data_IF_652545256912
#
_entry.id   IF_652545256912
#
_cell.length_a   1.000
_cell.length_b   1.000
_cell.length_c   1.000
_cell.angle_alpha   90.00
_cell.angle_beta   90.00
_cell.angle_gamma   90.00
#
_symmetry.space_group_name_H-M   'P 1'
#
loop_
_entity.id
_entity.type
_entity.pdbx_description
1 polymer ?
#
# COMPACT_ATOMS: atom_id res chain seq x y z
N UNK A 1 -4.49 61.30 -21.16
CA UNK A 1 -3.61 60.59 -20.90
C UNK A 1 -3.73 59.46 -19.88
N UNK A 2 -4.51 60.17 -18.93
CA UNK A 2 -4.70 59.65 -17.27
C UNK A 2 -5.48 58.53 -17.61
N UNK A 3 -6.48 58.73 -18.03
CA UNK A 3 -7.95 57.74 -17.70
C UNK A 3 -7.70 56.32 -18.25
N UNK A 4 -6.67 56.12 -19.43
CA UNK A 4 -6.24 55.14 -20.29
C UNK A 4 -5.43 54.08 -19.03
N UNK A 5 -4.82 54.74 -18.48
CA UNK A 5 -4.03 53.92 -17.63
C UNK A 5 -4.67 53.41 -15.94
N UNK A 6 -5.67 54.11 -15.82
CA UNK A 6 -6.74 53.61 -14.71
C UNK A 6 -7.42 52.61 -15.02
N UNK A 7 -7.61 52.52 -16.56
CA UNK A 7 -9.02 51.26 -16.89
C UNK A 7 -7.54 50.57 -17.07
N UNK A 8 -6.40 50.15 -17.56
CA UNK A 8 -5.83 48.98 -17.59
C UNK A 8 -4.83 48.48 -15.64
N UNK A 9 -4.86 49.43 -15.15
CA UNK A 9 -4.51 49.21 -13.90
C UNK A 9 -6.02 48.49 -13.29
N UNK A 10 -7.11 48.83 -13.27
CA UNK A 10 -8.31 48.14 -12.66
C UNK A 10 -8.33 46.75 -13.79
N UNK A 11 -8.41 46.21 -14.50
CA UNK A 11 -8.43 45.40 -15.36
C UNK A 11 -7.65 44.67 -14.76
N UNK A 12 -6.16 44.59 -14.88
CA UNK A 12 -5.07 43.95 -14.06
C UNK A 12 -5.57 43.76 -12.74
N UNK A 13 -5.97 44.56 -11.75
CA UNK A 13 -6.18 44.29 -10.76
C UNK A 13 -7.51 43.32 -10.60
N UNK A 14 -8.71 43.31 -11.43
CA UNK A 14 -9.97 42.33 -11.18
C UNK A 14 -9.20 40.87 -11.83
N UNK A 15 -8.52 41.17 -12.35
CA UNK A 15 -7.99 39.70 -13.40
C UNK A 15 -6.51 38.54 -12.51
N UNK A 16 -6.28 39.86 -11.61
CA UNK A 16 -5.17 39.25 -10.26
C UNK A 16 -6.30 39.21 -8.58
N UNK A 17 -7.41 39.60 -9.20
CA UNK A 17 -8.31 39.00 -7.59
C UNK A 17 -9.11 37.97 -8.53
N UNK A 18 -9.61 37.29 -9.57
CA UNK A 18 -9.78 36.27 -10.38
C UNK A 18 -8.79 35.36 -10.75
N UNK A 19 -8.06 35.05 -9.77
CA UNK A 19 -6.92 34.42 -9.85
C UNK A 19 -6.33 33.71 -8.46
N UNK A 20 -7.31 34.38 -7.09
CA UNK A 20 -7.69 33.84 -6.14
C UNK A 20 -8.25 32.60 -6.09
N UNK A 21 -7.87 30.81 -6.51
CA UNK A 21 -8.04 30.27 -6.02
C UNK A 21 -9.47 29.35 -5.30
N UNK A 22 -9.77 29.53 -7.19
CA UNK A 22 -11.09 27.92 -6.21
C UNK A 22 -9.85 26.86 -6.18
N UNK A 23 -9.52 26.99 -4.49
CA UNK A 23 -9.61 25.86 -3.72
C UNK A 23 -10.08 24.56 -4.26
N UNK A 24 -9.37 23.71 -5.06
CA UNK A 24 -10.44 23.02 -6.37
C UNK A 24 -10.34 21.47 -5.07
N UNK A 25 -11.22 20.80 -4.94
CA UNK A 25 -11.11 19.32 -4.19
C UNK A 25 -10.53 18.39 -5.07
N UNK A 26 -9.51 17.81 -4.97
CA UNK A 26 -8.42 16.83 -6.03
C UNK A 26 -8.35 15.70 -4.91
N UNK A 27 -8.70 14.82 -5.69
CA UNK A 27 -8.67 13.33 -5.35
C UNK A 27 -7.21 13.07 -5.76
N UNK A 28 -6.46 12.12 -5.09
CA UNK A 28 -4.88 11.13 -5.48
C UNK A 28 -5.04 10.53 -5.35
N UNK A 29 -4.47 9.46 -6.20
CA UNK A 29 -4.07 7.50 -6.18
C UNK A 29 -2.67 7.78 -6.11
N UNK A 30 -2.26 7.02 -5.32
CA UNK A 30 -0.99 7.08 -4.83
C UNK A 30 -0.59 5.60 -4.78
N UNK A 31 0.59 4.74 -4.74
CA UNK A 31 1.08 3.60 -4.94
C UNK A 31 1.69 3.68 -3.76
N UNK A 32 1.75 2.41 -2.80
CA UNK A 32 2.63 2.04 -1.54
C UNK A 32 4.43 2.00 -1.92
N UNK A 33 4.63 1.72 -3.18
CA UNK A 33 5.62 1.84 -3.82
C UNK A 33 5.69 1.82 -5.59
N UNK A 34 6.91 2.27 -5.93
CA UNK A 34 7.11 2.12 -7.56
C UNK A 34 7.31 1.31 -8.69
N UNK A 35 7.77 -0.01 -7.49
CA UNK A 35 8.07 -0.71 -8.09
C UNK A 35 9.38 -0.96 -8.84
N UNK A 36 10.04 -1.60 -9.21
CA UNK A 36 9.74 -3.19 -9.84
C UNK A 36 9.01 -4.23 -8.96
N UNK A 37 8.04 -4.74 -9.40
CA UNK A 37 7.46 -6.33 -8.28
C UNK A 37 7.40 -7.19 -9.25
N UNK A 38 7.47 -8.23 -8.33
CA UNK A 38 7.94 -9.76 -9.11
C UNK A 38 6.25 -10.42 -8.20
N UNK A 39 6.42 -11.39 -9.46
CA UNK A 39 5.26 -12.51 -8.83
C UNK A 39 5.16 -12.92 -7.68
N UNK A 40 3.58 -12.80 -6.84
CA UNK A 40 3.47 -13.17 -6.06
C UNK A 40 3.92 -11.86 -4.51
N UNK A 41 4.47 -10.96 -4.54
CA UNK A 41 4.59 -9.56 -4.82
C UNK A 41 3.54 -8.86 -4.03
N UNK A 42 3.27 -7.95 -2.76
CA UNK A 42 1.89 -7.44 -2.75
C UNK A 42 2.12 -5.80 -2.55
N UNK A 43 1.34 -5.38 -3.06
CA UNK A 43 1.55 -3.87 -2.94
C UNK A 43 -0.23 -3.07 -2.75
N UNK A 44 -0.06 -1.80 -2.50
CA UNK A 44 -1.14 -1.19 -2.07
C UNK A 44 -1.30 0.34 -2.77
N UNK A 45 -2.57 0.29 -3.64
CA UNK A 45 -3.19 1.48 -3.65
C UNK A 45 -4.02 2.17 -3.11
N UNK A 46 -3.66 3.45 -2.72
CA UNK A 46 -4.23 4.26 -2.13
C UNK A 46 -4.90 5.25 -2.87
N UNK A 47 -6.52 5.65 -1.96
CA UNK A 47 -7.04 7.11 -2.21
C UNK A 47 -6.98 7.94 -1.92
N UNK A 48 -6.42 8.85 -1.85
CA UNK A 48 -6.08 9.76 -1.11
C UNK A 48 -7.24 11.32 -1.45
N UNK A 49 -7.85 12.04 -0.59
CA UNK A 49 -8.98 13.04 -1.08
C UNK A 49 -8.44 14.64 -0.31
N UNK A 50 -7.83 15.45 -1.04
CA UNK A 50 -7.66 16.73 -0.17
C UNK A 50 -8.81 17.90 -0.90
N UNK A 51 -8.09 19.20 -0.02
CA UNK A 51 -9.27 20.22 -0.80
C UNK A 51 -9.82 20.66 0.44
N UNK A 52 -10.13 21.86 0.55
CA UNK A 52 -11.26 22.32 1.60
C UNK A 52 -12.21 23.14 1.51
N UNK A 53 -12.98 22.25 0.12
CA UNK A 53 -14.07 22.42 0.25
C UNK A 53 -15.29 21.36 0.50
N UNK A 54 -16.24 21.48 1.22
CA UNK A 54 -16.88 20.03 1.88
C UNK A 54 -17.41 19.02 0.44
N UNK A 55 -18.01 18.08 0.17
CA UNK A 55 -18.48 16.66 -0.62
C UNK A 55 -19.24 16.05 -0.10
N UNK A 56 -20.24 16.00 -0.79
CA UNK A 56 -21.80 15.26 0.04
C UNK A 56 -21.10 13.35 -0.64
N UNK A 57 -20.12 12.96 -1.16
CA UNK A 57 -19.97 11.23 -1.41
C UNK A 57 -18.75 11.44 -2.19
N UNK A 58 -18.32 10.18 -2.22
CA UNK A 58 -17.19 9.67 -3.25
C UNK A 58 -17.80 8.43 -4.13
N UNK A 59 -17.95 8.50 -5.80
CA UNK A 59 -18.19 7.20 -6.55
C UNK A 59 -16.85 7.02 -7.20
N UNK A 60 -16.49 6.30 -7.22
CA UNK A 60 -15.14 5.73 -8.09
C UNK A 60 -15.47 4.23 -8.44
N UNK A 61 -14.32 4.31 -9.42
CA UNK A 61 -14.19 2.66 -10.34
C UNK A 61 -12.55 2.79 -10.79
N UNK A 62 -11.99 1.52 -10.38
CA UNK A 62 -11.11 1.30 -10.82
C UNK A 62 -10.61 0.10 -11.23
N UNK A 63 -9.57 0.33 -12.31
CA UNK A 63 -9.60 -0.82 -13.17
C UNK A 63 -8.66 -1.17 -13.27
N UNK A 64 -8.01 -2.80 -13.61
CA UNK A 64 -6.58 -3.19 -13.61
C UNK A 64 -6.54 -4.48 -14.02
N UNK A 65 -5.54 -4.75 -14.40
CA UNK A 65 -5.49 -6.27 -15.50
C UNK A 65 -5.87 -7.29 -14.48
N UNK A 66 -6.37 -8.33 -14.52
CA UNK A 66 -6.74 -9.53 -13.86
C UNK A 66 -6.16 -10.53 -14.10
N UNK A 67 -5.50 -10.47 -15.05
CA UNK A 67 -4.45 -11.45 -15.72
C UNK A 67 -3.36 -11.01 -14.91
N UNK A 68 -2.92 -9.90 -14.39
CA UNK A 68 -1.58 -9.44 -13.90
C UNK A 68 -1.93 -9.81 -12.16
N UNK A 69 -2.91 -8.72 -12.24
CA UNK A 69 -2.83 -8.71 -10.80
C UNK A 69 -4.54 -9.38 -10.24
N UNK A 70 -3.94 -9.65 -8.32
CA UNK A 70 -5.59 -9.97 -7.94
C UNK A 70 -5.25 -9.13 -7.08
N UNK A 71 -7.07 -8.44 -6.65
CA UNK A 71 -7.39 -7.66 -5.26
C UNK A 71 -6.94 -8.74 -4.19
N UNK A 72 -6.64 -8.64 -2.91
CA UNK A 72 -6.43 -9.41 -1.99
C UNK A 72 -7.47 -9.13 -0.78
N UNK A 73 -7.65 -7.58 -0.49
CA UNK A 73 -7.87 -6.96 0.42
C UNK A 73 -8.81 -5.49 -0.06
N UNK A 74 -9.61 -4.56 0.36
CA UNK A 74 -9.99 -3.45 -0.05
C UNK A 74 -10.68 -2.78 1.86
N UNK A 75 -9.48 -1.91 2.04
CA UNK A 75 -10.08 -1.15 3.25
C UNK A 75 -10.10 0.06 3.60
N UNK A 76 -11.56 0.67 4.24
CA UNK A 76 -11.72 2.11 4.17
C UNK A 76 -10.94 2.48 5.60
N UNK A 77 -10.65 3.85 5.60
CA UNK A 77 -10.25 4.04 6.70
C UNK A 77 -10.98 4.19 7.75
N UNK A 78 -10.60 4.42 9.27
CA UNK A 78 -12.13 3.81 10.07
C UNK A 78 -12.27 5.81 10.60
N UNK A 79 -11.48 6.58 10.24
CA UNK A 79 -11.87 7.94 10.68
C UNK A 79 -12.67 8.37 9.67
N UNK A 80 -12.46 7.76 8.06
CA UNK A 80 -13.40 8.15 7.12
C UNK A 80 -14.69 7.54 7.47
N UNK A 81 -14.96 6.23 8.26
CA UNK A 81 -15.71 5.25 8.19
C UNK A 81 -16.83 6.15 8.94
N UNK A 82 -16.41 7.15 9.68
CA UNK A 82 -17.56 7.85 10.74
C UNK A 82 -18.11 9.16 10.18
N UNK A 83 -17.24 9.60 9.25
CA UNK A 83 -18.22 10.30 8.25
C UNK A 83 -18.92 10.32 7.04
N UNK A 84 -18.88 9.31 6.62
CA UNK A 84 -19.70 8.26 5.41
C UNK A 84 -20.83 7.67 5.77
N UNK A 85 -22.03 7.88 6.38
CA UNK A 85 -23.36 7.31 6.31
C UNK A 85 -23.65 5.89 5.46
N UNK A 86 -23.18 5.95 4.22
CA UNK A 86 -23.00 4.72 3.39
C UNK A 86 -21.67 4.20 2.98
N UNK A 87 -21.27 3.22 2.84
CA UNK A 87 -19.96 2.54 1.96
C UNK A 87 -20.79 1.30 1.47
N UNK A 88 -20.59 1.14 0.05
CA UNK A 88 -20.32 -0.04 -0.46
C UNK A 88 -19.08 -0.39 -1.57
N UNK A 89 -18.83 -1.74 -1.80
CA UNK A 89 -17.22 -2.06 -2.41
C UNK A 89 -17.90 -3.31 -3.20
N UNK A 90 -17.63 -3.43 -4.39
CA UNK A 90 -17.69 -4.82 -4.76
C UNK A 90 -16.92 -5.72 -3.94
N UNK A 91 -17.88 -7.07 -3.71
CA UNK A 91 -16.60 -8.12 -2.91
C UNK A 91 -15.94 -8.62 -4.22
N UNK A 92 -14.94 -9.47 -2.98
CA UNK A 92 -13.66 -9.45 -3.63
C UNK A 92 -13.21 -10.68 -4.15
N UNK A 93 -14.57 -11.13 -4.77
CA UNK A 93 -14.55 -12.33 -5.96
C UNK A 93 -15.05 -11.92 -6.92
N UNK A 94 -16.25 -10.54 -6.81
CA UNK A 94 -16.29 -10.00 -8.10
C UNK A 94 -15.08 -9.32 -8.72
N UNK A 95 -15.16 -8.56 -7.93
CA UNK A 95 -13.53 -7.38 -8.60
C UNK A 95 -12.86 -7.82 -8.61
N UNK A 96 -12.06 -9.52 -8.95
CA UNK A 96 -11.04 -10.58 -9.50
C UNK A 96 -11.83 -10.89 -11.13
N UNK A 97 -13.26 -10.64 -10.94
CA UNK A 97 -13.92 -11.20 -11.91
C UNK A 97 -13.96 -10.49 -13.17
N UNK A 98 -14.38 -9.29 -12.36
CA UNK A 98 -14.06 -8.39 -13.44
C UNK A 98 -12.92 -7.50 -13.91
N UNK A 99 -11.91 -7.42 -12.78
CA UNK A 99 -10.74 -6.80 -13.11
C UNK A 99 -10.99 -5.26 -12.80
N UNK A 100 -12.27 -4.74 -11.64
CA UNK A 100 -12.44 -3.90 -11.43
C UNK A 100 -12.72 -3.63 -10.10
N UNK A 101 -12.26 -2.58 -9.50
CA UNK A 101 -13.19 -2.01 -8.08
C UNK A 101 -14.21 -1.02 -8.28
N UNK A 102 -14.95 -1.22 -7.75
CA UNK A 102 -16.11 0.06 -7.71
C UNK A 102 -16.49 0.17 -6.36
N UNK A 103 -16.85 1.46 -6.18
CA UNK A 103 -17.03 1.96 -4.43
C UNK A 103 -17.84 3.12 -4.31
N UNK A 104 -18.95 3.20 -3.38
CA UNK A 104 -19.39 4.69 -3.16
C UNK A 104 -19.41 4.85 -1.80
N UNK A 105 -19.13 6.11 -1.14
CA UNK A 105 -19.39 6.21 0.03
C UNK A 105 -20.01 7.55 0.04
N UNK A 106 -21.13 8.04 0.93
CA UNK A 106 -21.89 9.09 0.58
C UNK A 106 -22.20 9.85 2.14
N UNK A 107 -22.40 11.05 2.74
CA UNK A 107 -22.14 11.15 3.92
C UNK A 107 -23.81 11.41 4.36
N UNK A 108 -23.89 11.36 5.41
CA UNK A 108 -25.50 11.82 6.27
C UNK A 108 -25.30 13.66 6.62
N UNK A 109 -24.27 14.24 6.64
CA UNK A 109 -23.71 15.34 6.77
C UNK A 109 -24.47 16.48 6.32
N UNK A 110 -25.44 17.49 6.04
CA UNK A 110 -26.15 18.37 5.58
C UNK A 110 -25.17 19.06 4.74
N UNK A 111 -24.30 19.09 5.38
CA UNK A 111 -23.01 20.17 5.21
C UNK A 111 -21.89 19.55 4.06
N UNK A 112 -22.25 18.27 4.04
CA UNK A 112 -21.07 17.43 3.46
C UNK A 112 -19.54 17.03 4.22
N UNK A 113 -18.83 16.25 3.98
CA UNK A 113 -17.26 15.96 4.47
C UNK A 113 -16.39 17.25 4.01
N UNK A 114 -15.48 17.78 5.02
CA UNK A 114 -14.19 18.52 4.86
C UNK A 114 -13.33 17.50 4.97
N UNK A 115 -12.38 16.86 3.30
CA UNK A 115 -11.33 16.44 3.47
C UNK A 115 -9.83 16.70 4.55
N UNK A 116 -10.12 18.17 4.93
CA UNK A 116 -9.07 18.32 6.37
C UNK A 116 -9.40 17.26 7.42
N UNK A 117 -10.47 16.98 7.79
CA UNK A 117 -11.78 16.20 9.26
C UNK A 117 -11.30 14.97 9.57
N UNK A 118 -11.16 14.11 8.28
CA UNK A 118 -10.81 12.79 7.91
C UNK A 118 -9.23 12.29 7.59
N UNK A 119 -9.02 11.39 8.39
CA UNK A 119 -7.35 10.61 8.35
C UNK A 119 -7.40 10.47 6.43
N UNK A 120 -5.98 10.47 6.06
CA UNK A 120 -5.68 10.04 4.38
C UNK A 120 -5.48 8.95 4.78
N UNK A 121 -4.98 7.87 4.25
CA UNK A 121 -6.05 7.68 3.15
C UNK A 121 -7.18 7.15 3.20
N UNK A 122 -8.40 7.77 2.27
CA UNK A 122 -9.39 6.99 2.34
C UNK A 122 -10.17 5.64 2.14
N UNK A 123 -9.30 5.05 1.19
CA UNK A 123 -9.30 3.81 0.90
C UNK A 123 -8.25 3.11 0.42
N UNK A 124 -7.92 1.93 0.75
CA UNK A 124 -6.62 1.07 0.60
C UNK A 124 -7.30 -0.18 -0.07
N UNK A 125 -6.55 -0.29 -1.08
CA UNK A 125 -6.49 -1.62 -1.86
C UNK A 125 -5.36 -2.32 -1.85
N UNK A 126 -5.32 -3.59 -1.42
CA UNK A 126 -4.04 -4.40 -1.59
C UNK A 126 -3.98 -5.17 -2.73
N UNK A 127 -3.38 -5.21 -3.78
CA UNK A 127 -3.03 -5.91 -4.73
C UNK A 127 -1.70 -7.11 -4.63
N UNK A 128 -2.00 -8.38 -4.79
CA UNK A 128 -1.12 -9.65 -5.24
C UNK A 128 -0.78 -9.72 -6.54
N UNK A 129 0.55 -9.32 -7.27
CA UNK A 129 0.65 -9.62 -8.49
C UNK A 129 1.40 -11.20 -8.71
N UNK A 130 0.18 -11.60 -9.73
CA UNK A 130 0.10 -13.02 -10.33
C UNK A 130 0.66 -13.70 -11.40
N UNK A 131 1.20 -12.77 -12.33
CA UNK A 131 1.63 -12.92 -13.76
C UNK A 131 2.59 -11.98 -14.14
N UNK A 132 3.53 -12.13 -14.91
CA UNK A 132 4.66 -11.00 -15.70
C UNK A 132 4.16 -10.33 -16.39
N UNK A 133 4.62 -9.30 -16.74
CA UNK A 133 4.87 -8.02 -17.66
C UNK A 133 4.12 -6.87 -16.81
N UNK A 134 3.55 -5.74 -17.85
CA UNK A 134 3.26 -4.61 -17.12
C UNK A 134 1.89 -4.48 -17.29
N UNK A 135 1.46 -3.97 -16.25
CA UNK A 135 -0.20 -3.91 -15.30
C UNK A 135 -0.39 -2.27 -15.14
N UNK A 136 -1.37 -1.65 -15.71
CA UNK A 136 -1.83 -0.31 -15.55
C UNK A 136 -2.85 -0.05 -14.86
N UNK A 137 -2.41 0.54 -13.37
CA UNK A 137 -4.02 0.81 -12.59
C UNK A 137 -4.41 1.93 -12.93
N UNK A 138 -5.94 2.18 -12.93
CA UNK A 138 -6.03 3.58 -13.09
C UNK A 138 -7.86 3.86 -13.19
N UNK A 139 -8.57 4.70 -13.76
CA UNK A 139 -9.64 5.49 -13.04
C UNK A 139 -10.24 4.38 -14.45
N UNK A 140 -11.40 3.86 -14.02
CA UNK A 140 -12.33 3.34 -15.25
C UNK A 140 -13.13 3.71 -15.91
N UNK A 141 -13.80 4.03 -17.03
CA UNK A 141 -14.38 4.92 -18.29
C UNK A 141 -15.56 5.78 -17.45
N UNK A 142 -15.90 5.52 -16.33
CA UNK A 142 -17.15 6.19 -15.67
C UNK A 142 -17.33 6.29 -14.29
N UNK A 143 -15.67 6.86 -14.08
CA UNK A 143 -15.27 7.07 -12.32
C UNK A 143 -15.83 8.87 -12.43
N UNK A 144 -17.26 8.78 -11.46
CA UNK A 144 -17.63 10.32 -11.34
C UNK A 144 -17.30 10.31 -9.63
N UNK A 145 -15.63 10.67 -9.15
CA UNK A 145 -15.45 10.90 -7.89
C UNK A 145 -15.83 11.27 -6.98
N UNK A 146 -16.36 12.40 -7.01
CA UNK A 146 -16.78 13.02 -6.04
C UNK A 146 -18.69 13.68 -6.65
N UNK A 147 -19.57 13.75 -5.35
CA UNK A 147 -20.83 14.05 -5.32
C UNK A 147 -21.00 15.16 -4.25
N UNK A 148 -21.50 16.23 -4.94
CA UNK A 148 -21.82 17.60 -4.52
C UNK A 148 -23.37 17.79 -4.76
N UNK A 149 -23.46 17.97 -3.56
CA UNK A 149 -25.26 17.62 -3.13
C UNK A 149 -26.33 17.13 -3.98
N UNK A 150 -25.25 15.45 -4.23
CA UNK A 150 -26.30 14.62 -5.44
C UNK A 150 -26.34 14.75 -6.74
N UNK A 151 -25.14 16.20 -7.45
CA UNK A 151 -25.08 16.48 -8.44
C UNK A 151 -23.48 16.30 -9.15
N UNK A 152 -23.47 15.79 -9.94
CA UNK A 152 -21.79 15.55 -10.62
C UNK A 152 -21.72 17.15 -10.68
N UNK A 153 -20.26 17.48 -10.33
CA UNK A 153 -19.97 18.90 -10.38
C UNK A 153 -19.48 19.41 -11.75
N UNK A 154 -20.42 20.50 -12.41
CA UNK A 154 -20.44 20.86 -13.92
C UNK A 154 -18.76 21.41 -13.95
N UNK A 155 -17.99 20.50 -15.10
CA UNK A 155 -16.21 21.01 -15.12
C UNK A 155 -15.28 20.44 -14.10
N UNK A 156 -15.52 19.38 -13.16
CA UNK A 156 -14.78 18.11 -12.93
C UNK A 156 -14.84 17.13 -14.45
N UNK A 157 -13.86 18.25 -15.25
CA UNK A 157 -13.45 16.90 -16.34
C UNK A 157 -12.90 15.60 -15.83
N UNK A 158 -13.81 14.63 -16.34
CA UNK A 158 -13.73 13.20 -15.74
C UNK A 158 -12.52 12.68 -14.90
N UNK A 159 -12.59 12.50 -13.63
CA UNK A 159 -11.46 12.63 -12.48
C UNK A 159 -10.49 11.02 -13.01
N UNK A 160 -9.76 11.77 -13.99
CA UNK A 160 -8.74 10.46 -14.59
C UNK A 160 -7.24 10.36 -13.73
N UNK A 161 -7.14 9.20 -12.88
CA UNK A 161 -6.17 9.31 -12.45
C UNK A 161 -5.34 8.81 -13.66
N UNK A 162 -4.07 9.68 -13.37
CA UNK A 162 -3.00 9.11 -14.66
C UNK A 162 -2.73 7.72 -14.32
N UNK A 163 -2.76 7.14 -15.39
CA UNK A 163 -2.54 5.23 -15.84
C UNK A 163 -1.24 4.92 -14.67
N UNK A 164 -1.56 4.22 -13.38
CA UNK A 164 -0.43 4.04 -12.90
C UNK A 164 0.33 2.66 -13.34
N UNK A 165 1.30 2.91 -14.32
CA UNK A 165 2.45 1.93 -14.81
C UNK A 165 3.04 1.27 -13.26
N UNK A 166 2.91 -0.31 -13.32
CA UNK A 166 3.87 -1.39 -12.79
C UNK A 166 4.32 -2.33 -13.24
N UNK A 167 5.78 -2.69 -13.38
CA UNK A 167 6.37 -3.35 -14.02
C UNK A 167 6.30 -4.78 -13.38
N UNK A 168 5.60 -5.93 -13.70
CA UNK A 168 6.02 -7.11 -13.00
C UNK A 168 6.95 -8.11 -13.56
N UNK A 169 7.96 -8.04 -12.84
CA UNK A 169 8.99 -8.90 -13.19
C UNK A 169 8.79 -10.40 -13.86
N UNK A 170 8.80 -11.12 -14.91
CA UNK A 170 9.02 -12.45 -14.91
C UNK A 170 9.97 -13.62 -15.38
N UNK A 171 10.97 -12.82 -14.60
CA UNK A 171 12.02 -13.57 -14.22
C UNK A 171 11.70 -14.84 -13.17
N UNK A 172 11.80 -15.98 -13.79
CA UNK A 172 12.58 -16.52 -11.90
C UNK A 172 13.23 -15.46 -12.02
N UNK A 173 13.15 -14.22 -11.18
CA UNK A 173 13.80 -14.15 -9.78
C UNK A 173 13.82 -15.74 -9.26
N UNK A 174 14.82 -16.64 -9.70
CA UNK A 174 14.88 -17.12 -8.56
C UNK A 174 15.04 -16.22 -7.08
N UNK A 175 13.92 -16.32 -6.30
CA UNK A 175 13.96 -15.86 -5.28
C UNK A 175 14.72 -16.37 -4.76
N UNK A 176 16.47 -15.71 -4.39
CA UNK A 176 17.32 -16.65 -4.20
C UNK A 176 16.98 -17.10 -2.67
N UNK A 177 16.72 -17.92 -2.52
CA UNK A 177 16.36 -18.25 -0.99
C UNK A 177 17.76 -18.12 -0.06
N UNK A 178 17.24 -17.59 1.27
CA UNK A 178 17.99 -17.78 2.18
C UNK A 178 18.85 -18.67 2.01
N UNK A 179 19.80 -19.08 2.25
CA UNK A 179 20.85 -20.31 2.49
C UNK A 179 20.46 -20.02 4.09
N UNK A 180 20.19 -21.50 4.20
CA UNK A 180 20.07 -22.24 5.83
C UNK A 180 21.38 -22.68 6.24
N UNK A 181 22.00 -22.44 7.13
CA UNK A 181 22.77 -22.50 7.67
C UNK A 181 23.04 -23.89 9.01
N UNK A 182 23.52 -25.11 8.39
CA UNK A 182 23.67 -25.97 9.51
C UNK A 182 22.83 -25.84 10.99
N UNK A 183 23.25 -24.99 11.33
CA UNK A 183 22.34 -24.41 13.01
C UNK A 183 21.22 -23.78 12.81
N UNK A 184 20.46 -23.87 11.67
CA UNK A 184 19.12 -23.50 11.21
C UNK A 184 19.25 -21.86 10.98
N UNK A 185 20.62 -20.74 11.31
CA UNK A 185 20.19 -19.87 11.38
C UNK A 185 20.34 -19.01 9.72
N UNK A 186 19.93 -17.95 9.20
CA UNK A 186 19.28 -17.09 8.65
C UNK A 186 20.06 -15.76 8.25
N UNK A 187 20.75 -15.76 7.56
CA UNK A 187 21.22 -14.16 6.79
C UNK A 187 20.22 -13.34 6.67
N UNK A 188 19.26 -12.64 7.15
CA UNK A 188 18.53 -11.77 6.83
C UNK A 188 18.86 -10.08 5.99
N UNK A 189 18.44 -9.95 4.44
CA UNK A 189 18.23 -8.58 4.06
C UNK A 189 16.83 -8.47 4.31
N UNK A 190 16.59 -7.13 5.19
CA UNK A 190 15.20 -6.87 4.98
C UNK A 190 15.21 -5.36 4.67
N UNK A 191 13.88 -4.86 3.75
CA UNK A 191 13.46 -3.65 3.18
C UNK A 191 11.88 -3.22 4.23
N UNK A 192 12.63 -2.52 4.96
CA UNK A 192 11.67 -1.81 5.97
C UNK A 192 11.64 0.06 5.58
N UNK A 193 10.86 0.74 5.21
CA UNK A 193 10.00 1.65 4.93
C UNK A 193 11.33 2.62 3.99
N UNK A 194 11.74 1.69 2.85
CA UNK A 194 12.72 1.85 2.03
C UNK A 194 14.17 2.36 2.60
N UNK A 195 14.33 1.45 3.79
CA UNK A 195 15.87 1.21 4.45
C UNK A 195 16.06 0.05 4.77
N UNK A 196 16.90 -0.22 3.86
CA UNK A 196 17.47 -1.72 4.03
C UNK A 196 18.73 -2.13 5.09
N UNK A 197 18.25 -3.24 5.91
CA UNK A 197 19.01 -3.67 6.99
C UNK A 197 19.27 -5.27 6.84
N UNK A 198 20.83 -5.55 7.51
CA UNK A 198 21.43 -6.83 7.18
C UNK A 198 21.78 -7.07 8.38
N UNK A 199 20.76 -8.60 9.13
CA UNK A 199 20.98 -9.04 10.31
C UNK A 199 21.20 -10.43 9.79
N UNK A 200 21.44 -10.98 11.41
CA UNK A 200 21.14 -12.89 11.52
C UNK A 200 20.00 -13.48 12.47
N UNK A 201 19.04 -14.44 12.20
CA UNK A 201 18.55 -14.72 12.69
C UNK A 201 18.90 -16.34 12.75
N UNK A 202 19.41 -16.47 14.69
CA UNK A 202 19.35 -17.53 15.12
C UNK A 202 18.29 -18.57 15.52
N UNK A 203 18.40 -19.34 15.21
CA UNK A 203 17.53 -20.62 15.47
C UNK A 203 17.65 -20.84 17.05
N UNK A 204 16.00 -20.63 17.55
CA UNK A 204 15.89 -20.53 18.89
C UNK A 204 14.75 -21.57 19.71
N UNK A 205 15.25 -22.93 19.73
CA UNK A 205 15.02 -23.75 20.59
C UNK A 205 14.35 -23.45 21.87
N UNK A 206 13.28 -22.81 22.22
CA UNK A 206 13.02 -22.47 23.47
C UNK A 206 12.81 -23.90 24.89
N UNK A 207 13.78 -23.31 25.65
CA UNK A 207 13.83 -24.62 26.84
C UNK A 207 12.65 -24.33 27.85
N UNK A 208 11.24 -23.21 27.64
CA UNK A 208 10.48 -22.49 28.69
C UNK A 208 9.15 -23.13 28.41
N UNK A 209 9.32 -24.45 27.54
CA UNK A 209 7.76 -25.25 26.45
C UNK A 209 7.13 -24.28 25.96
N UNK A 210 7.47 -23.38 25.58
CA UNK A 210 6.68 -22.75 24.30
C UNK A 210 6.75 -23.67 22.93
N UNK A 211 5.35 -23.96 22.41
CA UNK A 211 5.37 -24.62 21.31
C UNK A 211 5.87 -24.03 20.01
N UNK A 212 6.76 -24.34 19.54
CA UNK A 212 7.11 -23.69 18.20
C UNK A 212 8.36 -23.83 17.95
N UNK A 213 8.72 -23.09 16.61
CA UNK A 213 9.75 -22.92 15.83
C UNK A 213 10.31 -21.63 16.24
N UNK A 214 11.19 -20.91 16.63
CA UNK A 214 11.95 -19.82 17.05
C UNK A 214 13.23 -19.10 16.24
N UNK A 215 13.19 -17.77 15.80
CA UNK A 215 14.24 -17.36 15.58
C UNK A 215 14.52 -15.73 16.08
N UNK A 216 15.85 -16.03 17.04
CA UNK A 216 16.06 -14.63 17.68
C UNK A 216 16.75 -13.94 16.89
N UNK A 217 16.87 -12.51 16.64
CA UNK A 217 17.89 -11.58 16.08
C UNK A 217 19.20 -11.57 16.90
N UNK A 218 20.58 -11.64 16.19
CA UNK A 218 21.66 -11.19 16.89
C UNK A 218 21.68 -9.92 16.42
N UNK A 219 21.61 -8.88 17.29
CA UNK A 219 21.94 -7.77 17.31
C UNK A 219 23.42 -7.06 17.23
N UNK A 220 23.90 -7.82 17.39
CA UNK A 220 25.13 -7.54 16.67
C UNK A 220 25.74 -7.56 15.57
N UNK A 221 25.08 -8.28 14.66
CA UNK A 221 25.13 -8.52 13.48
C UNK A 221 24.13 -7.52 12.75
N UNK A 222 23.20 -6.52 13.13
CA UNK A 222 22.46 -5.57 13.03
C UNK A 222 23.38 -4.42 11.92
N UNK A 223 22.98 -3.80 11.06
CA UNK A 223 23.73 -2.97 10.09
C UNK A 223 22.55 -2.43 9.03
N UNK A 224 22.62 -0.89 9.18
CA UNK A 224 22.03 -0.81 7.53
C UNK A 224 23.04 -0.93 6.46
N UNK A 225 22.70 -1.09 5.15
CA UNK A 225 23.32 -1.76 4.34
C UNK A 225 23.11 -0.19 3.27
N UNK A 226 24.28 -0.39 2.91
CA UNK A 226 24.57 1.07 2.34
C UNK A 226 24.72 1.57 0.69
N UNK A 227 24.46 -0.34 -0.19
CA UNK A 227 24.96 -0.47 -1.60
C UNK A 227 23.45 -1.33 -1.48
N UNK A 228 22.98 -1.33 -2.53
CA UNK A 228 21.50 -1.88 -2.72
C UNK A 228 21.56 -3.68 -2.80
N UNK A 229 21.77 -4.38 -2.08
CA UNK A 229 22.24 -5.51 -1.88
C UNK A 229 21.36 -6.29 -2.30
N UNK A 230 20.99 -6.18 -3.90
CA UNK A 230 19.57 -6.98 -4.72
C UNK A 230 18.25 -7.00 -3.83
N UNK A 231 17.13 -7.95 -3.81
CA UNK A 231 16.55 -8.55 -3.40
C UNK A 231 15.63 -8.84 -2.00
N UNK A 232 15.87 -7.60 -1.02
CA UNK A 232 15.56 -8.16 0.50
C UNK A 232 14.53 -7.94 0.42
N UNK A 233 13.98 -8.69 1.64
CA UNK A 233 12.06 -9.03 2.34
C UNK A 233 11.74 -7.60 2.27
N UNK A 234 10.89 -7.29 1.59
CA UNK A 234 9.83 -6.51 1.85
C UNK A 234 8.98 -6.53 3.34
N UNK A 235 9.22 -5.59 4.55
CA UNK A 235 8.65 -6.12 5.51
C UNK A 235 7.88 -4.50 5.92
N UNK A 236 6.95 -4.89 6.32
CA UNK A 236 5.95 -4.45 6.85
C UNK A 236 5.71 -3.88 8.27
N UNK A 237 4.71 -3.00 8.83
CA UNK A 237 4.29 -2.76 10.35
C UNK A 237 4.34 -4.02 11.20
N UNK A 238 4.14 -4.38 11.13
CA UNK A 238 3.72 -5.85 11.69
C UNK A 238 5.25 -6.79 12.09
N UNK A 239 6.10 -6.12 11.03
CA UNK A 239 7.69 -6.90 11.53
C UNK A 239 7.49 -8.30 10.55
N UNK A 240 6.55 -8.49 9.92
CA UNK A 240 6.63 -10.46 9.26
C UNK A 240 7.34 -10.41 8.33
N UNK A 241 8.13 -11.74 8.70
CA UNK A 241 8.82 -11.93 7.40
C UNK A 241 8.68 -12.83 6.15
N UNK A 242 8.71 -12.74 5.23
CA UNK A 242 8.35 -13.56 4.33
C UNK A 242 9.24 -14.62 3.70
N UNK A 243 9.86 -15.72 4.37
CA UNK A 243 10.74 -15.97 4.18
C UNK A 243 11.09 -17.20 2.87
N UNK A 244 11.81 -17.37 1.57
CA UNK A 244 12.02 -18.16 1.33
C UNK A 244 13.73 -19.00 1.59
N UNK A 245 13.64 -20.02 1.86
CA UNK A 245 14.99 -20.38 2.74
C UNK A 245 15.15 -21.79 1.95
N UNK A 246 16.84 -22.43 1.46
CA UNK A 246 17.09 -23.42 0.83
C UNK A 246 18.06 -24.18 1.91
N UNK A 247 18.08 -25.14 2.17
CA UNK A 247 18.09 -26.05 3.14
C UNK A 247 18.61 -27.52 2.59
N UNK A 248 19.96 -27.84 2.34
CA UNK A 248 20.27 -29.07 1.69
C UNK A 248 19.96 -29.44 0.21
N UNK A 249 19.64 -28.15 -0.64
CA UNK A 249 18.93 -28.44 -1.66
C UNK A 249 17.84 -28.48 -2.12
N UNK A 250 17.02 -28.63 -1.10
CA UNK A 250 15.61 -28.07 -0.71
C UNK A 250 14.77 -26.49 -0.60
N UNK A 251 13.92 -26.07 -1.44
CA UNK A 251 13.46 -24.92 -0.72
C UNK A 251 12.26 -25.21 -0.59
N UNK A 252 12.39 -23.98 0.50
CA UNK A 252 10.96 -23.63 1.53
C UNK A 252 10.22 -22.59 1.71
N UNK A 253 9.06 -22.08 1.73
CA UNK A 253 8.45 -20.96 1.86
C UNK A 253 7.79 -20.87 3.28
N UNK A 254 7.95 -20.06 4.03
CA UNK A 254 6.95 -19.99 5.49
C UNK A 254 6.89 -18.81 5.51
N UNK A 255 5.92 -18.22 6.63
CA UNK A 255 5.76 -16.88 7.05
C UNK A 255 6.91 -16.82 8.48
N UNK A 256 7.43 -16.31 8.86
CA UNK A 256 7.89 -15.51 10.39
C UNK A 256 6.98 -14.37 10.88
N UNK A 257 5.98 -14.51 11.80
CA UNK A 257 5.27 -13.43 12.83
C UNK A 257 6.45 -12.94 14.05
N UNK A 258 6.70 -11.51 14.28
CA UNK A 258 6.99 -11.09 15.28
C UNK A 258 6.37 -11.41 16.21
N UNK A 259 7.24 -12.24 17.21
CA UNK A 259 6.84 -12.30 18.37
C UNK A 259 7.34 -11.21 19.75
N UNK A 260 6.78 -9.93 20.07
CA UNK A 260 7.50 -9.56 21.30
C UNK A 260 7.42 -9.98 22.61
N UNK A 261 8.78 -10.77 22.59
CA UNK A 261 9.23 -11.06 24.01
C UNK A 261 10.03 -10.48 24.82
N UNK A 262 9.93 -10.46 25.91
CA UNK A 262 10.68 -9.96 26.98
C UNK A 262 11.18 -10.68 28.21
N UNK A 263 12.64 -10.80 27.88
CA UNK A 263 13.47 -11.64 28.85
C UNK A 263 13.21 -11.02 29.65
N UNK A 264 12.57 -11.08 31.12
CA UNK A 264 13.14 -10.83 32.49
C UNK A 264 14.65 -10.61 33.05
N UNK A 265 15.55 -11.60 32.53
CA UNK A 265 17.15 -11.19 32.72
C UNK A 265 17.88 -10.55 31.67
N UNK A 266 17.43 -10.05 30.78
CA UNK A 266 18.38 -9.97 29.39
C UNK A 266 17.85 -8.70 28.75
N UNK A 267 16.47 -8.17 28.94
CA UNK A 267 15.68 -7.71 28.54
C UNK A 267 14.78 -7.16 27.59
N UNK A 268 14.93 -6.59 26.31
CA UNK A 268 13.90 -6.75 25.20
C UNK A 268 14.93 -7.32 24.11
N UNK A 269 14.32 -8.64 23.12
CA UNK A 269 14.99 -9.26 22.38
C UNK A 269 13.87 -9.60 21.04
N UNK A 270 14.36 -9.63 20.14
CA UNK A 270 13.56 -9.86 18.70
C UNK A 270 13.47 -11.08 18.56
N UNK A 271 12.45 -11.63 18.87
CA UNK A 271 12.02 -13.09 18.14
C UNK A 271 10.91 -12.96 16.80
N UNK A 272 10.64 -13.78 16.15
CA UNK A 272 9.87 -14.21 15.24
C UNK A 272 9.48 -15.69 15.31
N UNK A 273 8.55 -16.11 15.27
CA UNK A 273 7.92 -17.58 15.32
C UNK A 273 7.51 -18.09 14.25
N UNK A 274 7.91 -18.87 13.45
CA UNK A 274 7.22 -20.02 12.73
C UNK A 274 5.63 -20.01 12.39
N UNK A 275 5.17 -19.61 11.39
CA UNK A 275 3.82 -20.04 11.20
C UNK A 275 3.86 -21.49 10.15
N UNK A 276 3.98 -22.62 10.87
CA UNK A 276 3.46 -23.55 9.92
C UNK A 276 2.01 -24.15 9.44
N UNK A 277 1.30 -23.10 9.27
CA UNK A 277 0.06 -23.13 8.46
C UNK A 277 0.48 -22.63 7.09
N UNK A 278 1.60 -21.57 7.17
CA UNK A 278 2.53 -21.32 5.63
C UNK A 278 3.61 -22.35 4.90
N UNK A 279 3.94 -23.25 6.03
CA UNK A 279 5.10 -23.71 5.30
C UNK A 279 4.57 -24.63 4.30
N UNK A 280 5.76 -24.19 2.96
CA UNK A 280 5.71 -25.13 1.43
C UNK A 280 6.76 -25.30 1.33
N UNK A 281 6.48 -26.41 0.14
CA UNK A 281 7.96 -27.05 -0.44
C UNK A 281 8.19 -26.01 -1.60
N UNK A 282 8.81 -25.16 -1.78
CA UNK A 282 8.88 -24.46 -3.27
C UNK A 282 9.54 -25.71 -4.63
N UNK A 283 9.19 -25.55 -5.54
CA UNK A 283 9.56 -26.13 -6.71
C UNK A 283 10.00 -25.09 -8.22
#
# INVERSE_FOLDING_TARGET
MRLRFLIVGVILFVLMISANAFAALSSEMSLSSAGPFNINDVFTVQIKITGTINFSGIDGKIDFPKDKLKVTNITWNPDALTQFGLQMTDPIAAVNTYGSVSFVAITNEPEGINPANYGNPVLTITFQCIAEGTAGIGSGDSAAWLLIDGQTLPGMTDGSYPLQTITINGGTSQISCISVQDNLALNICADYHSVKYGFMLNYFYNPNGWDGHFWKADLATFRPLQSDPGNCIAVGDDLALNICAEYQGHRYGFMLNFYPYTDPKIGTEFYWRADLGTFKEIR
#
